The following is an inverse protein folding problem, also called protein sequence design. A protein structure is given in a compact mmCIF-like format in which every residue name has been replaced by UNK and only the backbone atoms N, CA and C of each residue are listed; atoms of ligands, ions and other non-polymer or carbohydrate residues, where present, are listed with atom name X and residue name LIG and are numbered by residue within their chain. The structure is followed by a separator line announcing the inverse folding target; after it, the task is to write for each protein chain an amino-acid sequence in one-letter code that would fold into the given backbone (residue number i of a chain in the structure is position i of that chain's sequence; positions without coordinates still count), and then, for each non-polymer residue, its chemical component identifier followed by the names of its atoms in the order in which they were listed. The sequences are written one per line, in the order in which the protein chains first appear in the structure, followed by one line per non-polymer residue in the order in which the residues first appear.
data_IF_317337409600
#
_entry.id   IF_317337409600
#
_cell.length_a   1.000
_cell.length_b   1.000
_cell.length_c   1.000
_cell.angle_alpha   90.00
_cell.angle_beta   90.00
_cell.angle_gamma   90.00
#
_symmetry.space_group_name_H-M   'P 1'
#
loop_
_entity.id
_entity.type
_entity.pdbx_description
1 polymer ?
#
# COMPACT_ATOMS: atom_id res chain seq x y z
N UNK A 1 3.09 19.10 -8.56
CA UNK A 1 2.33 20.51 -9.41
C UNK A 1 2.63 20.37 -11.07
N UNK A 2 1.09 20.11 -11.77
CA UNK A 2 0.78 19.77 -13.25
C UNK A 2 0.17 20.83 -13.50
N UNK A 3 1.19 21.89 -14.36
CA UNK A 3 0.35 22.69 -15.33
C UNK A 3 0.15 21.64 -16.42
N UNK A 4 -0.78 21.35 -17.09
CA UNK A 4 -1.39 20.70 -17.92
C UNK A 4 -2.52 21.58 -18.79
N UNK A 5 -2.76 22.20 -19.51
CA UNK A 5 -3.74 23.17 -20.19
C UNK A 5 -4.13 24.23 -19.76
N UNK A 6 -4.01 24.70 -18.62
CA UNK A 6 -4.33 26.27 -18.57
C UNK A 6 -5.26 26.22 -17.03
N UNK A 7 -5.39 25.04 -17.01
CA UNK A 7 -6.84 25.20 -15.62
C UNK A 7 -5.86 24.92 -14.51
N UNK A 8 -5.49 25.94 -13.75
CA UNK A 8 -5.45 25.16 -12.33
C UNK A 8 -6.64 24.59 -11.31
N UNK A 9 -6.67 23.08 -11.37
CA UNK A 9 -7.35 22.66 -10.75
C UNK A 9 -6.26 22.34 -9.23
N UNK A 10 -7.26 23.18 -8.37
CA UNK A 10 -6.63 22.94 -6.62
C UNK A 10 -6.45 21.31 -6.18
N UNK A 11 -5.38 20.84 -6.68
CA UNK A 11 -5.24 19.46 -6.09
C UNK A 11 -5.22 19.93 -4.67
N UNK A 12 -6.28 18.98 -4.11
CA UNK A 12 -6.29 18.85 -2.70
C UNK A 12 -5.11 17.54 -2.35
N UNK A 13 -4.14 18.14 -1.89
CA UNK A 13 -2.84 16.84 -0.92
C UNK A 13 -4.22 16.52 -0.03
N UNK A 14 -4.86 15.34 -0.25
CA UNK A 14 -5.72 14.84 1.04
C UNK A 14 -5.40 13.73 1.48
N UNK A 15 -4.77 12.63 1.44
CA UNK A 15 -4.04 11.49 1.81
C UNK A 15 -2.71 10.85 1.63
N UNK A 16 -2.50 11.55 2.89
CA UNK A 16 -1.19 11.27 3.48
C UNK A 16 -0.79 9.84 3.45
N UNK A 17 -2.31 8.94 4.73
CA UNK A 17 -2.35 7.98 5.07
C UNK A 17 -3.36 7.60 6.01
N UNK A 18 -3.55 6.58 6.51
CA UNK A 18 -4.38 6.27 7.74
C UNK A 18 -3.40 5.21 8.95
N UNK A 19 -3.76 5.06 9.80
CA UNK A 19 -3.80 3.78 10.76
C UNK A 19 -2.61 4.30 12.34
N UNK A 20 -2.19 3.74 12.86
CA UNK A 20 -1.49 3.72 13.60
C UNK A 20 0.10 4.43 13.84
N UNK A 21 0.01 5.59 13.77
CA UNK A 21 1.50 6.41 13.48
C UNK A 21 2.53 6.11 14.10
N UNK A 22 2.51 4.81 14.96
CA UNK A 22 3.35 3.93 15.47
C UNK A 22 3.74 2.53 15.49
N UNK A 23 3.48 2.43 14.52
CA UNK A 23 2.66 0.48 13.74
C UNK A 23 4.21 0.46 13.44
N UNK A 24 4.75 -0.89 13.55
CA UNK A 24 5.67 -1.69 13.29
C UNK A 24 5.57 -2.07 11.67
N UNK A 25 4.06 -2.65 11.04
CA UNK A 25 3.18 -2.58 9.60
C UNK A 25 3.10 -1.99 8.84
N UNK A 26 3.50 -1.22 7.94
CA UNK A 26 3.38 -0.53 7.10
C UNK A 26 2.52 -1.03 5.74
N UNK A 27 1.07 -0.77 5.50
CA UNK A 27 1.24 -1.10 4.10
C UNK A 27 1.25 0.13 3.09
N UNK A 28 1.41 -0.08 1.94
CA UNK A 28 1.80 0.55 0.58
C UNK A 28 0.86 0.30 -0.65
N UNK A 29 0.01 0.59 -1.17
CA UNK A 29 -0.43 1.10 -2.53
C UNK A 29 -0.27 2.09 -3.18
N UNK A 30 -1.00 1.63 -4.48
CA UNK A 30 -0.98 2.94 -5.69
C UNK A 30 -1.16 4.21 -5.28
N UNK A 31 -2.79 4.07 -5.44
CA UNK A 31 -2.91 5.73 -5.34
C UNK A 31 -4.35 5.65 -4.83
N UNK A 32 -5.21 6.70 -4.54
CA UNK A 32 -5.76 7.14 -4.46
C UNK A 32 -7.44 6.65 -5.77
N UNK A 33 -8.20 6.02 -5.55
CA UNK A 33 -9.45 5.92 -6.13
C UNK A 33 -10.42 6.35 -6.20
N UNK A 34 -11.25 6.37 -6.58
CA UNK A 34 -12.85 7.14 -6.74
C UNK A 34 -12.99 7.65 -5.60
N UNK A 35 -13.57 6.55 -4.98
CA UNK A 35 -14.05 6.89 -3.35
C UNK A 35 -12.85 7.06 -2.33
N UNK A 36 -11.85 7.07 -2.56
CA UNK A 36 -10.99 7.33 -1.08
C UNK A 36 -10.57 8.78 -1.95
N UNK A 37 -10.81 9.73 -2.52
CA UNK A 37 -10.53 10.95 -3.74
C UNK A 37 -12.35 11.67 -3.09
N UNK A 38 -13.61 10.86 -2.99
CA UNK A 38 -14.16 11.84 -2.66
C UNK A 38 -14.42 11.47 -0.77
N UNK A 39 -14.19 10.70 -0.23
CA UNK A 39 -14.04 10.46 1.36
C UNK A 39 -13.01 11.30 1.99
N UNK A 40 -11.96 11.13 1.57
CA UNK A 40 -10.22 11.42 1.89
C UNK A 40 -9.64 10.46 2.60
N UNK A 41 -9.78 8.83 2.71
CA UNK A 41 -8.91 8.63 3.05
C UNK A 41 -8.98 7.11 2.57
N UNK A 42 -7.88 6.47 2.55
CA UNK A 42 -7.09 5.19 1.70
C UNK A 42 -7.99 4.04 1.79
N UNK A 43 -8.03 3.75 0.53
CA UNK A 43 -8.71 1.97 1.05
C UNK A 43 -10.16 2.26 1.12
N UNK A 44 -11.02 3.52 1.13
CA UNK A 44 -12.33 3.04 1.67
C UNK A 44 -13.68 2.38 0.82
N UNK A 45 -12.86 1.72 -0.75
CA UNK A 45 -13.87 1.51 -1.52
C UNK A 45 -14.20 0.26 -1.55
N UNK A 46 -14.70 -0.49 -2.37
CA UNK A 46 -14.88 -2.64 -2.52
C UNK A 46 -13.56 -2.50 -2.18
N UNK A 47 -12.55 -2.39 -3.11
CA UNK A 47 -10.77 -3.06 -2.32
C UNK A 47 -10.53 -2.74 -0.78
N UNK A 48 -10.87 -1.41 -0.38
CA UNK A 48 -10.24 -1.19 0.86
C UNK A 48 -11.19 -2.41 1.42
N UNK A 49 -12.57 -2.47 1.79
CA UNK A 49 -13.19 -3.60 2.42
C UNK A 49 -12.27 -5.17 2.49
N UNK A 50 -12.26 -4.98 1.30
CA UNK A 50 -11.55 -6.82 0.64
C UNK A 50 -10.22 -6.64 1.73
N UNK A 51 -9.59 -5.43 1.60
CA UNK A 51 -8.16 -5.60 2.41
C UNK A 51 -8.40 -6.06 4.04
N UNK A 52 -9.54 -4.90 4.16
CA UNK A 52 -9.87 -5.25 5.78
C UNK A 52 -10.56 -6.45 6.55
N UNK A 53 -10.91 -7.42 5.12
CA UNK A 53 -11.20 -8.58 5.72
C UNK A 53 -9.86 -9.38 5.95
N UNK A 54 -8.93 -8.98 5.24
CA UNK A 54 -7.84 -10.14 5.00
C UNK A 54 -6.91 -9.68 6.47
N UNK A 55 -6.84 -8.34 6.74
CA UNK A 55 -6.14 -8.15 8.04
C UNK A 55 -6.44 -8.47 8.93
N UNK A 56 -8.34 -8.48 9.11
CA UNK A 56 -8.89 -9.28 10.21
C UNK A 56 -8.79 -10.90 10.60
N UNK A 57 -8.60 -11.74 9.09
CA UNK A 57 -8.05 -12.39 9.74
C UNK A 57 -6.58 -12.96 10.37
N UNK A 58 -5.76 -12.65 10.61
CA UNK A 58 -4.24 -12.55 10.98
C UNK A 58 -4.43 -10.95 11.93
N UNK A 59 -5.75 -10.80 12.39
CA UNK A 59 -5.68 -9.94 13.86
C UNK A 59 -5.22 -8.57 13.46
N UNK A 60 -4.72 -8.24 12.51
CA UNK A 60 -4.52 -6.65 12.19
C UNK A 60 -5.77 -5.90 12.09
N UNK A 61 -5.50 -4.36 12.24
CA UNK A 61 -6.59 -3.37 11.90
C UNK A 61 -6.19 -2.08 11.68
N UNK A 62 -6.48 -1.27 11.15
CA UNK A 62 -6.21 -0.11 10.65
C UNK A 62 -5.83 0.71 11.71
N UNK A 63 -6.80 0.81 12.59
CA UNK A 63 -7.52 1.08 13.58
C UNK A 63 -6.91 1.61 15.19
N UNK A 64 -5.18 -0.12 14.91
CA UNK A 64 -5.00 -0.25 16.15
C UNK A 64 -3.74 -0.39 15.60
N UNK A 65 -2.86 -1.56 14.72
CA UNK A 65 -1.72 -2.56 14.76
C UNK A 65 -1.04 -1.94 13.20
N UNK A 66 -1.70 -1.02 12.08
CA UNK A 66 -1.03 -0.88 11.44
C UNK A 66 -0.77 0.75 10.86
N UNK A 67 -0.22 1.22 9.61
CA UNK A 67 -0.66 2.39 8.94
C UNK A 67 -0.45 1.74 7.40
N UNK A 68 -0.99 2.94 6.54
CA UNK A 68 -1.90 2.51 5.57
C UNK A 68 -1.31 3.57 4.69
N UNK A 69 -0.70 3.48 3.61
CA UNK A 69 -0.38 5.30 2.61
C UNK A 69 -0.27 4.33 1.30
N UNK A 70 0.33 5.46 0.48
CA UNK A 70 0.05 4.87 -1.56
C UNK A 70 1.28 5.97 -1.57
N UNK A 71 2.12 5.25 -2.97
CA UNK A 71 2.94 5.77 -4.02
C UNK A 71 2.70 6.72 -3.89
N UNK A 72 1.60 7.26 -4.68
CA UNK A 72 1.12 8.86 -5.11
C UNK A 72 0.07 9.30 -4.26
N UNK A 73 -0.20 10.57 -3.76
CA UNK A 73 -1.29 11.07 -2.96
C UNK A 73 -2.15 11.59 -3.58
N UNK A 74 -2.20 11.67 -5.00
CA UNK A 74 -3.28 12.56 -5.70
C UNK A 74 -3.86 11.17 -6.59
N UNK A 75 -5.21 10.79 -6.95
CA UNK A 75 -6.05 10.47 -7.87
C UNK A 75 -5.44 10.60 -9.42
N UNK A 76 -5.06 9.33 -9.84
CA UNK A 76 -4.67 9.73 -11.50
C UNK A 76 -5.73 9.37 -12.63
N UNK A 77 -5.58 10.52 -13.27
CA UNK A 77 -6.95 10.76 -14.54
C UNK A 77 -7.50 8.93 -14.57
N UNK A 78 -8.95 8.78 -14.83
CA UNK A 78 -9.80 7.50 -14.83
C UNK A 78 -8.87 6.73 -14.35
N UNK A 79 -8.35 6.44 -13.25
CA UNK A 79 -7.25 5.68 -12.34
C UNK A 79 -6.47 4.84 -12.86
N UNK A 80 -5.87 5.43 -13.79
CA UNK A 80 -4.89 4.75 -14.49
C UNK A 80 -3.47 4.71 -13.51
N UNK A 81 -2.71 3.69 -14.23
CA UNK A 81 -1.28 3.59 -13.34
C UNK A 81 -0.64 4.84 -13.34
N UNK A 82 -0.13 5.18 -12.10
CA UNK A 82 0.46 6.60 -11.76
C UNK A 82 1.79 6.52 -12.70
N UNK A 83 2.09 7.39 -13.63
CA UNK A 83 3.41 7.93 -14.69
C UNK A 83 4.64 7.81 -13.67
N UNK A 84 5.65 7.52 -13.69
CA UNK A 84 6.93 7.57 -13.29
C UNK A 84 7.71 9.41 -12.51
N UNK A 85 7.03 9.97 -13.22
CA UNK A 85 7.18 11.48 -12.67
C UNK A 85 6.37 11.96 -11.28
N UNK A 86 4.98 11.15 -11.41
CA UNK A 86 3.87 11.22 -10.63
C UNK A 86 4.73 10.61 -9.46
N UNK A 87 4.86 9.12 -9.29
CA UNK A 87 5.71 8.51 -8.71
C UNK A 87 7.01 9.46 -8.06
N UNK A 88 7.62 9.70 -8.82
CA UNK A 88 9.30 10.88 -8.22
C UNK A 88 8.38 11.62 -7.21
N UNK A 89 8.07 12.42 -7.77
CA UNK A 89 7.22 13.80 -7.19
C UNK A 89 6.48 13.28 -5.80
N UNK A 90 5.71 12.22 -5.32
CA UNK A 90 5.63 12.15 -4.40
C UNK A 90 6.03 10.96 -3.56
N UNK A 91 7.26 10.26 -3.61
CA UNK A 91 8.06 9.19 -3.18
C UNK A 91 8.51 9.94 -1.88
N UNK A 92 9.13 11.09 -2.17
CA UNK A 92 9.63 11.48 -0.92
C UNK A 92 8.63 12.28 0.43
N UNK A 93 7.17 12.38 0.10
CA UNK A 93 6.22 12.21 1.30
C UNK A 93 6.57 10.74 1.94
N UNK A 94 6.05 9.84 0.70
CA UNK A 94 6.31 8.34 1.72
C UNK A 94 7.90 7.79 1.95
N UNK A 95 8.81 8.34 1.77
CA UNK A 95 10.14 8.41 2.71
C UNK A 95 9.92 9.44 3.81
N UNK A 96 9.37 10.39 3.99
CA UNK A 96 9.35 11.12 5.15
C UNK A 96 8.30 10.41 6.12
N UNK A 97 7.14 9.98 5.73
CA UNK A 97 6.31 9.21 6.43
C UNK A 97 7.08 7.24 7.09
N UNK A 98 7.55 7.03 5.79
CA UNK A 98 8.29 5.81 6.67
C UNK A 98 10.09 6.07 7.65
N UNK A 99 10.19 7.43 7.66
CA UNK A 99 11.09 7.89 8.79
C UNK A 99 10.60 7.96 9.87
N UNK A 100 9.32 8.61 9.92
CA UNK A 100 8.19 8.64 11.41
C UNK A 100 8.24 7.90 11.77
N UNK A 101 7.50 6.48 10.80
CA UNK A 101 6.65 5.28 11.70
C UNK A 101 7.71 4.78 11.65
N UNK A 102 8.87 4.08 10.84
CA UNK A 102 10.05 3.19 11.80
C UNK A 102 9.50 2.00 11.52
N UNK A 103 8.97 1.56 10.40
CA UNK A 103 7.96 0.22 10.52
C UNK A 103 9.27 -0.49 10.13
N UNK A 104 8.73 -1.56 10.80
CA UNK A 104 9.60 -3.39 10.41
C UNK A 104 9.56 -4.28 9.35
N UNK A 105 8.05 -4.11 9.08
CA UNK A 105 7.64 -4.51 7.96
C UNK A 105 6.98 -3.54 6.76
N UNK A 106 7.44 -3.41 5.76
CA UNK A 106 6.23 -2.92 4.50
C UNK A 106 5.46 -4.07 3.70
N UNK A 107 4.36 -3.91 3.41
CA UNK A 107 3.42 -4.93 2.59
C UNK A 107 3.32 -4.24 1.34
N UNK A 108 3.74 -4.32 -0.22
CA UNK A 108 3.15 -3.56 -0.88
C UNK A 108 2.56 -3.95 -1.79
N UNK A 109 0.85 -3.59 -1.66
CA UNK A 109 0.12 -3.58 -2.37
C UNK A 109 0.03 -3.68 -3.75
N UNK A 110 0.06 -4.49 -4.30
CA UNK A 110 0.23 -4.55 -5.95
C UNK A 110 1.84 -4.18 -6.44
N UNK A 111 1.66 -4.43 -8.25
CA UNK A 111 2.75 -4.25 -8.91
C UNK A 111 3.70 -2.71 -8.45
N UNK A 112 2.85 -1.74 -8.81
CA UNK A 112 3.02 -0.30 -8.86
C UNK A 112 4.27 -0.44 -7.49
N UNK A 113 3.66 -0.33 -6.45
CA UNK A 113 4.35 -0.54 -5.03
C UNK A 113 5.30 -1.17 -4.84
N UNK A 114 5.03 -2.48 -5.25
CA UNK A 114 6.20 -3.46 -5.16
C UNK A 114 7.53 -2.84 -6.37
N UNK A 115 7.00 -2.83 -7.24
CA UNK A 115 8.22 -2.30 -8.43
C UNK A 115 8.73 -1.12 -7.58
N UNK A 116 8.29 0.47 -7.18
CA UNK A 116 9.19 1.50 -6.68
C UNK A 116 9.68 0.84 -5.64
N UNK A 117 9.58 0.20 -4.87
CA UNK A 117 9.74 -0.42 -3.11
C UNK A 117 10.24 -1.24 -3.06
N UNK A 118 10.67 -2.15 -3.75
CA UNK A 118 11.64 -3.49 -3.43
C UNK A 118 12.06 -3.92 -4.65
N UNK A 119 11.62 -3.64 -6.23
CA UNK A 119 12.85 -3.62 -7.17
C UNK A 119 11.88 -3.65 -8.63
N UNK A 120 12.45 -2.88 -9.99
CA UNK A 120 11.78 -2.20 -10.88
C UNK A 120 11.58 -3.73 -11.32
N UNK A 121 11.86 -4.86 -11.32
CA UNK A 121 12.01 -6.18 -11.98
C UNK A 121 10.77 -7.22 -11.31
N UNK A 122 10.08 -6.52 -10.22
CA UNK A 122 9.25 -7.24 -9.55
C UNK A 122 8.01 -7.81 -10.08
N UNK A 123 7.96 -9.03 -10.03
CA UNK A 123 6.70 -9.70 -10.62
C UNK A 123 5.91 -10.23 -9.53
N UNK A 124 4.85 -9.86 -9.35
CA UNK A 124 3.81 -9.78 -8.11
C UNK A 124 3.24 -11.48 -8.50
N UNK A 125 3.18 -11.70 -9.74
CA UNK A 125 2.78 -13.07 -10.02
C UNK A 125 3.47 -14.28 -9.71
N UNK A 126 4.40 -13.75 -9.06
CA UNK A 126 5.56 -15.18 -9.07
C UNK A 126 6.68 -15.06 -7.95
N UNK A 127 6.14 -13.56 -7.35
CA UNK A 127 7.43 -13.17 -6.11
C UNK A 127 6.43 -12.84 -4.82
N UNK A 128 4.93 -12.40 -4.97
CA UNK A 128 4.39 -12.65 -3.60
C UNK A 128 4.82 -13.65 -2.92
N UNK A 129 3.95 -12.85 -1.56
CA UNK A 129 4.39 -13.56 0.13
C UNK A 129 5.79 -13.98 0.46
N UNK A 130 7.20 -13.21 -0.94
CA UNK A 130 8.45 -13.59 -0.22
C UNK A 130 8.47 -11.97 0.40
N UNK A 131 9.45 -12.30 1.66
CA UNK A 131 10.11 -11.34 2.27
C UNK A 131 11.16 -11.06 1.80
N UNK A 132 11.72 -9.58 1.51
CA UNK A 132 12.89 -9.46 0.88
C UNK A 132 13.94 -8.38 2.08
N UNK A 133 14.60 -8.62 2.74
CA UNK A 133 15.04 -7.38 3.43
C UNK A 133 16.26 -6.51 3.11
N UNK A 134 16.20 -4.96 3.16
CA UNK A 134 16.41 -3.85 2.92
C UNK A 134 17.01 -2.97 4.08
N UNK A 135 17.98 -3.09 4.74
CA UNK A 135 17.89 -2.30 5.85
C UNK A 135 17.79 -3.08 6.82
N UNK A 136 16.87 -2.20 7.38
CA UNK A 136 17.07 -3.17 8.51
C UNK A 136 14.86 -3.17 8.26
N UNK A 137 14.63 -3.33 7.52
CA UNK A 137 13.24 -3.13 6.76
C UNK A 137 12.81 -4.40 6.48
N UNK A 138 11.71 -5.05 6.64
CA UNK A 138 11.39 -6.69 5.76
C UNK A 138 10.11 -5.70 4.81
N UNK A 139 10.22 -6.14 3.54
CA UNK A 139 9.60 -5.64 2.16
C UNK A 139 8.96 -7.17 1.69
N UNK A 140 7.73 -7.13 1.50
CA UNK A 140 6.73 -8.46 0.67
C UNK A 140 5.92 -7.89 0.08
N UNK A 141 5.98 -8.22 -1.35
CA UNK A 141 5.03 -7.61 -1.86
C UNK A 141 3.23 -8.69 -1.93
N UNK A 142 2.52 -7.91 -2.59
CA UNK A 142 1.38 -8.89 -2.71
C UNK A 142 0.41 -8.41 -3.76
N UNK A 143 -0.80 -9.06 -4.01
CA UNK A 143 -1.77 -8.50 -5.22
C UNK A 143 -2.77 -7.19 -4.69
N UNK A 144 -2.70 -6.51 -5.36
CA UNK A 144 -3.55 -5.11 -4.94
C UNK A 144 -4.98 -5.46 -4.44
N UNK A 145 -5.45 -5.17 -3.53
CA UNK A 145 -7.33 -5.46 -3.50
C UNK A 145 -8.02 -5.68 -4.54
N UNK A 146 -8.08 -4.47 -5.42
CA UNK A 146 -8.68 -4.11 -6.92
C UNK A 146 -8.43 -5.05 -7.90
N UNK A 147 -6.73 -5.88 -8.14
CA UNK A 147 -6.62 -6.62 -8.62
C UNK A 147 -7.66 -7.96 -8.41
N UNK A 148 -7.85 -8.32 -6.82
CA UNK A 148 -8.65 -9.66 -6.59
C UNK A 148 -10.30 -9.52 -6.70
N UNK A 149 -10.68 -8.48 -7.07
CA UNK A 149 -11.29 -7.92 -6.91
C UNK A 149 -12.03 -8.58 -8.32
N UNK A 150 -11.26 -8.20 -9.67
CA UNK A 150 -11.41 -8.78 -10.92
C UNK A 150 -10.92 -10.16 -11.05
N UNK A 151 -9.72 -10.50 -10.58
CA UNK A 151 -9.75 -11.87 -10.91
C UNK A 151 -9.28 -12.10 -9.47
N UNK A 152 -10.58 -13.17 -9.21
CA UNK A 152 -10.74 -13.58 -7.48
C UNK A 152 -10.00 -15.15 -7.66
N UNK A 153 -9.31 -15.55 -9.21
CA UNK A 153 -8.53 -16.93 -8.81
C UNK A 153 -7.23 -16.63 -7.82
N UNK A 154 -6.76 -15.08 -7.49
CA UNK A 154 -5.53 -15.32 -6.40
C UNK A 154 -5.84 -14.53 -5.82
N UNK A 155 -7.53 -14.89 -5.15
CA UNK A 155 -7.67 -14.29 -3.21
C UNK A 155 -7.04 -15.82 -2.51
N UNK A 156 -7.22 -17.19 -2.88
CA UNK A 156 -6.31 -17.72 -2.11
C UNK A 156 -4.70 -17.91 -1.88
N UNK A 157 -3.67 -17.05 -2.76
CA UNK A 157 -2.66 -17.41 -2.83
C UNK A 157 -2.55 -15.92 -2.11
N UNK A 158 -3.52 -14.74 -1.93
CA UNK A 158 -3.04 -13.49 -0.98
C UNK A 158 -3.84 -13.95 0.38
N UNK A 159 -4.68 -14.67 0.23
CA UNK A 159 -4.78 -15.29 1.92
C UNK A 159 -3.59 -16.12 2.52
N UNK A 160 -2.39 -16.84 1.58
CA UNK A 160 -1.67 -17.51 2.43
C UNK A 160 -0.18 -16.07 2.26
N UNK A 161 -0.28 -15.26 1.64
CA UNK A 161 1.13 -14.45 1.76
C UNK A 161 0.65 -13.29 3.19
N UNK A 162 -1.13 -13.00 3.62
CA UNK A 162 -1.38 -12.53 4.71
C UNK A 162 -1.02 -14.06 5.90
N UNK A 163 -0.87 -14.57 6.00
CA UNK A 163 -1.12 -15.91 6.67
C UNK A 163 0.53 -15.78 6.84
N UNK A 164 1.53 -15.88 5.99
CA UNK A 164 3.08 -15.70 5.66
C UNK A 164 3.42 -14.70 6.71
N UNK A 165 2.59 -12.89 6.31
CA UNK A 165 2.74 -12.20 7.28
C UNK A 165 2.27 -12.19 8.69
N UNK A 166 1.54 -12.51 9.21
CA UNK A 166 1.39 -13.19 10.33
C UNK A 166 2.32 -14.07 11.25
N UNK A 167 3.00 -15.20 10.45
CA UNK A 167 4.25 -15.89 10.87
C UNK A 167 4.92 -15.00 11.30
N UNK A 168 5.71 -14.29 10.08
CA UNK A 168 6.93 -13.20 10.13
C UNK A 168 6.67 -12.54 11.30
N UNK A 169 5.06 -11.89 11.71
CA UNK A 169 5.20 -11.05 13.00
C UNK A 169 5.37 -11.53 13.79
N UNK A 170 5.02 -13.22 14.15
CA UNK A 170 5.01 -13.94 15.55
C UNK A 170 6.78 -14.08 15.77
N UNK A 171 7.34 -14.41 14.13
CA UNK A 171 8.55 -14.24 14.77
C UNK A 171 9.88 -13.30 15.12
N UNK A 172 9.17 -12.24 14.70
CA UNK A 172 9.68 -10.87 15.03
C UNK A 172 9.55 -10.45 16.13
N UNK A 173 8.25 -11.02 17.26
CA UNK A 173 7.91 -10.55 18.26
C UNK A 173 7.38 -9.15 18.32
N UNK A 174 6.87 -8.64 17.09
CA UNK A 174 5.73 -7.73 17.10
C UNK A 174 4.61 -8.05 17.56
N UNK A 175 4.24 -6.51 18.18
CA UNK A 175 3.19 -6.80 19.42
C UNK A 175 2.22 -6.13 18.47
N UNK A 176 0.82 -7.20 18.32
CA UNK A 176 -1.04 -6.75 17.55
C UNK A 176 -1.77 -6.48 18.43
#
# INVERSE_FOLDING_TARGET
LRKKNGREKPWKVKYFGVGNENADILFVGEGPGENEDLQGEPFVGKAGQLLDKYLQVIGLSRDKNIYIANIVKCRPPQNRDPEQEEQDCCIEWLRAQTRIIKPQIIVCLGRIAAQKLISEDFKVTRQHGEFIKKGNILFMGTFHPAALLRNPANKPDTLFDFQSLRDKIKELKIEI
#
